data_IF_456084788972
#
_entry.id   IF_456084788972
#
_cell.length_a   1.000
_cell.length_b   1.000
_cell.length_c   1.000
_cell.angle_alpha   90.00
_cell.angle_beta   90.00
_cell.angle_gamma   90.00
#
_symmetry.space_group_name_H-M   'P 1'
#
loop_
_entity.id
_entity.type
_entity.pdbx_description
1 polymer ?
#
# COMPACT_ATOMS: atom_id res chain seq x y z
N UNK A 1 15.65 -8.04 -11.41
CA UNK A 1 14.55 -7.84 -10.97
C UNK A 1 14.27 -7.11 -9.87
N UNK A 2 12.50 -6.78 -10.16
CA UNK A 2 12.48 -6.09 -9.30
C UNK A 2 12.58 -6.06 -7.54
N UNK A 3 12.43 -5.39 -7.18
CA UNK A 3 12.63 -5.36 -5.25
C UNK A 3 11.17 -4.47 -5.17
N UNK A 4 10.47 -4.91 -4.59
CA UNK A 4 9.11 -4.60 -4.01
C UNK A 4 9.15 -4.51 -2.51
N UNK A 5 8.95 -3.27 -1.78
CA UNK A 5 8.17 -3.29 -0.14
C UNK A 5 6.89 -3.64 -0.28
N UNK A 6 6.18 -4.13 0.44
CA UNK A 6 4.67 -4.09 0.96
C UNK A 6 4.66 -3.43 2.54
N UNK A 7 4.09 -2.43 2.38
CA UNK A 7 3.74 -2.27 4.14
C UNK A 7 2.38 -2.75 4.34
N UNK A 8 2.74 -3.50 5.30
CA UNK A 8 1.18 -4.46 5.91
C UNK A 8 0.60 -5.76 5.19
N UNK A 9 1.77 -6.02 4.17
CA UNK A 9 1.95 -7.23 3.83
C UNK A 9 1.27 -8.52 3.60
N UNK A 10 0.63 -8.58 4.66
CA UNK A 10 -0.17 -9.92 5.79
C UNK A 10 -1.39 -9.74 5.49
N UNK A 11 -2.62 -8.64 5.21
CA UNK A 11 -4.00 -8.24 5.42
C UNK A 11 -4.55 -9.32 4.22
N UNK A 12 -5.89 -9.22 4.15
CA UNK A 12 -6.55 -9.74 3.34
C UNK A 12 -6.37 -9.45 1.68
N UNK A 13 -6.37 -8.37 1.66
CA UNK A 13 -5.71 -7.57 0.12
C UNK A 13 -4.17 -8.28 -0.12
N UNK A 14 -3.66 -7.23 0.48
CA UNK A 14 -1.92 -7.35 0.64
C UNK A 14 -1.61 -8.96 0.35
N UNK A 15 -2.43 -9.71 0.89
CA UNK A 15 -1.16 -10.89 0.96
C UNK A 15 -1.76 -11.64 -0.63
N UNK A 16 -2.97 -11.56 -1.06
CA UNK A 16 -2.54 -11.89 -2.58
C UNK A 16 -1.85 -11.03 -3.46
N UNK A 17 -1.81 -9.64 -3.17
CA UNK A 17 -0.43 -9.27 -4.23
C UNK A 17 0.63 -9.60 -4.00
N UNK A 18 1.19 -10.16 -2.61
CA UNK A 18 2.44 -10.60 -1.84
C UNK A 18 2.69 -11.66 -2.38
N UNK A 19 1.84 -12.51 -2.82
CA UNK A 19 1.97 -14.26 -3.15
C UNK A 19 1.59 -13.84 -5.09
N UNK A 20 1.43 -12.70 -5.70
CA UNK A 20 1.80 -12.68 -7.03
C UNK A 20 2.98 -12.27 -7.35
N UNK A 21 3.17 -11.36 -6.76
CA UNK A 21 4.77 -10.59 -6.78
C UNK A 21 5.72 -11.58 -6.73
N UNK A 22 5.52 -12.56 -5.48
CA UNK A 22 6.49 -13.66 -5.60
C UNK A 22 6.41 -14.66 -6.80
N UNK A 23 5.33 -15.39 -7.14
CA UNK A 23 5.25 -16.10 -8.13
C UNK A 23 5.83 -15.37 -9.46
N UNK A 24 5.82 -13.93 -9.79
CA UNK A 24 6.25 -13.77 -10.91
C UNK A 24 7.96 -13.08 -10.89
N UNK A 25 8.48 -13.23 -9.49
CA UNK A 25 9.81 -13.52 -9.78
C UNK A 25 10.21 -12.20 -9.20
N UNK A 26 9.25 -11.34 -8.47
CA UNK A 26 9.77 -9.90 -7.82
C UNK A 26 10.92 -10.10 -6.81
N UNK A 27 11.61 -9.66 -6.08
CA UNK A 27 12.20 -9.82 -4.67
C UNK A 27 11.33 -9.10 -3.60
N UNK A 28 10.50 -9.73 -2.93
CA UNK A 28 9.96 -9.07 -2.25
C UNK A 28 9.88 -9.39 -0.55
N UNK A 29 9.64 -8.02 0.15
CA UNK A 29 10.24 -7.82 1.08
C UNK A 29 8.60 -7.03 1.93
N UNK A 30 8.66 -7.45 3.15
CA UNK A 30 7.33 -7.17 3.65
C UNK A 30 7.44 -6.17 5.17
N UNK A 31 7.19 -5.35 5.60
CA UNK A 31 7.29 -4.52 6.43
C UNK A 31 5.59 -4.58 7.64
N UNK A 32 5.98 -4.99 9.08
CA UNK A 32 4.82 -5.20 9.34
C UNK A 32 5.64 -5.21 11.14
N UNK A 33 4.25 -5.18 12.02
CA UNK A 33 4.52 -4.95 13.35
C UNK A 33 4.83 -6.57 14.39
N UNK A 34 4.83 -7.31 13.43
CA UNK A 34 4.57 -8.99 13.88
C UNK A 34 3.48 -9.38 14.74
N UNK A 35 2.40 -8.63 15.04
CA UNK A 35 1.63 -8.81 16.46
C UNK A 35 0.23 -8.76 15.71
N UNK A 36 -0.02 -9.30 13.91
CA UNK A 36 -1.45 -9.64 13.79
C UNK A 36 -2.01 -11.26 13.89
N UNK A 37 -2.96 -11.29 14.41
CA UNK A 37 -3.09 -13.13 14.73
C UNK A 37 -4.02 -13.38 13.59
N UNK A 38 -4.07 -12.33 12.80
CA UNK A 38 -5.33 -12.97 11.57
C UNK A 38 -4.17 -12.51 10.80
N UNK A 39 -2.71 -12.54 10.84
CA UNK A 39 -2.03 -12.70 9.80
C UNK A 39 -2.52 -13.94 8.70
N UNK A 40 -2.28 -13.35 7.23
CA UNK A 40 -1.93 -14.36 6.39
C UNK A 40 -0.74 -14.94 6.26
N UNK A 41 -0.48 -16.23 5.65
CA UNK A 41 0.35 -16.47 5.89
C UNK A 41 1.62 -16.15 4.54
N UNK A 42 2.85 -15.86 4.89
CA UNK A 42 3.64 -15.41 4.19
C UNK A 42 4.33 -15.83 3.28
N UNK A 43 4.70 -16.18 1.74
CA UNK A 43 5.49 -16.90 1.16
C UNK A 43 6.92 -17.15 1.85
N UNK A 44 8.00 -18.31 1.31
CA UNK A 44 8.64 -18.49 2.07
C UNK A 44 10.20 -17.49 1.38
N UNK A 45 9.22 -17.25 0.35
CA UNK A 45 10.70 -15.98 -0.45
C UNK A 45 10.60 -14.78 0.00
N UNK A 46 9.52 -14.09 0.69
CA UNK A 46 9.48 -12.73 0.95
C UNK A 46 10.41 -13.15 1.99
N UNK A 47 10.99 -11.29 2.34
CA UNK A 47 12.13 -11.38 3.64
C UNK A 47 11.12 -10.15 4.38
N UNK A 48 10.93 -10.72 5.54
CA UNK A 48 10.21 -9.67 6.26
C UNK A 48 10.92 -9.30 7.48
N UNK A 49 10.33 -7.64 7.56
CA UNK A 49 11.22 -6.65 8.26
C UNK A 49 10.01 -6.20 9.42
N UNK A 50 10.53 -6.14 10.94
CA UNK A 50 9.52 -6.13 12.09
C UNK A 50 9.61 -4.43 12.34
N UNK A 51 8.49 -3.72 12.04
CA UNK A 51 8.59 -2.47 12.54
C UNK A 51 7.30 -1.64 12.75
N UNK A 52 6.85 -0.92 13.47
CA UNK A 52 5.77 0.12 13.22
C UNK A 52 6.11 1.04 11.93
N UNK A 53 5.08 1.16 11.22
CA UNK A 53 5.65 2.45 10.28
C UNK A 53 5.48 3.40 10.59
N UNK A 54 4.47 3.29 11.67
CA UNK A 54 4.07 5.14 12.31
C UNK A 54 5.74 5.53 13.50
N UNK A 55 6.52 4.67 13.05
CA UNK A 55 7.99 5.14 14.00
C UNK A 55 9.03 5.44 13.03
N UNK A 56 9.04 6.00 11.89
CA UNK A 56 10.45 6.68 11.18
C UNK A 56 11.04 6.14 11.45
N UNK A 57 12.16 5.95 12.48
CA UNK A 57 13.66 5.76 13.03
C UNK A 57 13.47 4.26 13.10
N UNK A 58 12.69 3.18 13.55
CA UNK A 58 12.09 1.73 13.74
C UNK A 58 12.43 1.75 11.92
N UNK A 59 11.37 2.24 11.23
CA UNK A 59 11.60 1.47 9.95
C UNK A 59 12.66 1.91 9.25
N UNK A 60 13.61 2.64 9.58
CA UNK A 60 14.60 3.50 8.49
C UNK A 60 15.87 2.13 9.27
N UNK A 61 15.81 1.75 10.44
CA UNK A 61 16.80 0.62 11.17
C UNK A 61 16.30 -0.22 10.48
N UNK A 62 15.32 -0.82 10.19
CA UNK A 62 14.58 -2.02 10.08
C UNK A 62 14.85 -2.27 8.50
N UNK A 63 15.27 -1.37 7.55
CA UNK A 63 15.84 -1.34 6.38
C UNK A 63 16.49 -0.99 5.89
N UNK A 64 17.75 -0.69 6.91
CA UNK A 64 18.86 -0.08 6.27
C UNK A 64 19.69 -1.63 5.56
N UNK A 65 20.48 -0.28 4.92
CA UNK A 65 21.26 -1.27 3.74
C UNK A 65 20.35 -1.62 2.24
N UNK A 66 18.51 -1.08 2.03
CA UNK A 66 18.02 -1.72 1.20
C UNK A 66 17.32 -0.88 0.50
N UNK A 67 17.33 -0.77 -0.84
CA UNK A 67 16.33 0.12 -1.67
C UNK A 67 15.69 -0.63 -2.33
N UNK A 68 14.12 0.15 -2.95
CA UNK A 68 13.00 -0.59 -3.24
C UNK A 68 13.01 0.08 -4.68
N UNK A 69 12.34 -0.43 -5.73
CA UNK A 69 12.34 -0.15 -7.15
C UNK A 69 10.46 0.05 -6.32
N UNK A 70 10.01 -0.71 -6.07
CA UNK A 70 8.53 0.38 -5.51
C UNK A 70 8.21 -0.03 -3.65
N UNK A 71 7.39 0.88 -3.70
CA UNK A 71 6.66 0.24 -2.65
C UNK A 71 5.21 0.76 -2.47
N UNK A 72 4.78 -0.14 -1.76
CA UNK A 72 3.33 -0.35 -1.93
C UNK A 72 2.35 -0.37 -0.23
N UNK A 73 2.14 0.62 -0.43
CA UNK A 73 1.30 0.94 1.36
C UNK A 73 -0.02 1.00 1.62
N UNK A 74 -0.53 -0.42 2.19
CA UNK A 74 -1.61 -0.58 2.87
C UNK A 74 -2.33 0.02 4.16
N UNK A 75 -1.19 1.04 4.85
CA UNK A 75 -1.24 1.19 6.13
C UNK A 75 -1.28 2.36 6.49
N UNK A 76 -1.49 3.20 5.16
CA UNK A 76 -1.50 4.77 5.33
C UNK A 76 -3.33 5.19 5.13
N UNK A 77 -3.73 5.68 6.33
CA UNK A 77 -5.52 5.61 6.51
C UNK A 77 -5.47 7.25 6.70
N UNK A 78 -4.55 8.32 6.39
CA UNK A 78 -4.90 9.64 7.16
C UNK A 78 -3.75 10.32 6.23
N UNK A 79 -4.37 11.81 6.46
CA UNK A 79 -3.50 12.98 5.58
C UNK A 79 -2.08 13.00 6.78
N UNK A 80 -2.00 12.67 7.90
CA UNK A 80 -0.69 12.62 8.84
C UNK A 80 0.55 11.77 7.97
N UNK A 81 0.06 10.44 7.86
CA UNK A 81 0.24 9.46 7.29
C UNK A 81 0.49 9.19 5.82
N UNK A 82 -0.42 9.90 5.13
CA UNK A 82 0.45 9.93 3.51
C UNK A 82 1.78 11.19 3.74
N UNK A 83 2.00 12.20 4.62
CA UNK A 83 2.21 13.21 4.65
C UNK A 83 3.70 12.61 5.41
N UNK A 84 3.74 11.57 5.72
CA UNK A 84 5.19 11.14 6.79
C UNK A 84 5.81 10.15 6.10
N UNK A 85 4.38 9.51 4.36
CA UNK A 85 5.15 8.60 3.96
C UNK A 85 5.67 9.13 3.11
N UNK A 86 5.21 10.00 2.09
CA UNK A 86 5.95 10.97 1.03
C UNK A 86 6.92 11.63 1.39
N UNK A 87 7.39 11.67 2.84
CA UNK A 87 8.74 12.16 3.52
C UNK A 87 9.67 11.43 3.25
N UNK A 88 9.52 10.01 3.87
CA UNK A 88 10.36 9.25 3.98
C UNK A 88 10.34 8.34 2.88
N UNK A 89 9.51 8.09 1.73
CA UNK A 89 10.32 7.19 0.45
C UNK A 89 10.75 8.48 -0.60
N UNK A 90 10.26 9.69 -0.63
CA UNK A 90 11.17 10.62 -1.56
C UNK A 90 12.44 10.59 -1.72
N UNK A 91 12.72 10.20 -2.16
CA UNK A 91 14.38 9.80 -3.24
C UNK A 91 14.62 8.41 -2.76
N UNK A 92 13.96 7.55 -2.06
CA UNK A 92 14.90 5.82 -1.43
C UNK A 92 13.92 4.87 -2.48
N UNK A 93 12.69 5.41 -2.99
CA UNK A 93 12.10 4.57 -4.23
C UNK A 93 12.19 5.08 -5.43
N UNK A 94 11.87 4.33 -6.57
CA UNK A 94 11.31 4.34 -7.39
C UNK A 94 9.73 4.91 -7.67
N UNK A 95 8.88 3.82 -7.15
CA UNK A 95 7.73 4.61 -7.20
C UNK A 95 7.11 3.80 -6.06
N UNK A 96 5.68 4.91 -5.83
CA UNK A 96 5.40 4.62 -3.85
C UNK A 96 3.74 4.34 -4.96
N UNK A 97 3.44 3.61 -4.16
CA UNK A 97 1.92 3.08 -4.45
C UNK A 97 1.33 3.27 -2.84
N UNK A 98 0.12 4.03 -2.56
CA UNK A 98 -0.95 3.80 -1.72
C UNK A 98 -2.00 3.35 -1.69
N UNK A 99 -2.52 2.60 -1.05
CA UNK A 99 -3.83 2.07 -1.24
C UNK A 99 -5.19 2.86 -0.66
N UNK A 100 -5.80 3.09 -1.69
CA UNK A 100 -6.96 3.97 -0.74
C UNK A 100 -8.05 3.17 -0.58
N UNK A 101 -9.14 3.77 -0.23
CA UNK A 101 -10.46 3.19 0.38
C UNK A 101 -11.51 3.69 -0.34
N UNK A 102 -13.02 3.24 -0.41
CA UNK A 102 -13.94 3.16 -0.70
C UNK A 102 -14.36 4.42 -0.18
N UNK A 103 -13.84 4.24 1.42
CA UNK A 103 -14.61 5.30 2.41
C UNK A 103 -14.43 6.95 2.17
N UNK A 104 -13.17 7.08 0.82
CA UNK A 104 -13.23 8.48 0.54
C UNK A 104 -14.36 8.82 -0.06
N UNK A 105 -15.05 8.05 -0.53
CA UNK A 105 -16.87 8.77 -1.41
C UNK A 105 -17.26 8.45 -0.76
N UNK A 106 -18.35 9.96 -0.15
CA UNK A 106 -19.11 10.39 0.23
C UNK A 106 -20.79 9.37 0.05
N UNK A 107 -20.77 8.66 1.47
CA UNK A 107 -22.14 7.33 1.34
C UNK A 107 -23.24 8.16 1.21
N UNK A 108 -23.95 7.93 0.56
CA UNK A 108 -25.19 8.39 0.58
C UNK A 108 -26.40 7.80 1.95
N UNK A 109 -27.02 9.32 2.60
CA UNK A 109 -27.34 8.64 3.58
C UNK A 109 -28.59 7.15 3.61
N UNK A 110 -29.02 6.53 4.47
CA UNK A 110 -29.69 5.34 3.89
C UNK A 110 -30.66 5.76 3.29
N UNK A 111 -31.80 5.51 2.29
CA UNK A 111 -32.34 5.69 1.14
C UNK A 111 -32.67 6.68 0.39
N UNK A 112 -31.39 6.97 0.27
CA UNK A 112 -30.94 8.31 -1.18
C UNK A 112 -30.23 7.19 -2.18
N UNK A 113 -30.65 7.79 -3.37
CA UNK A 113 -30.01 7.21 -4.36
C UNK A 113 -28.68 7.45 -4.79
N UNK A 114 -27.38 7.41 -5.17
CA UNK A 114 -26.54 7.82 -5.55
C UNK A 114 -26.35 9.17 -6.48
N UNK A 115 -26.03 10.24 -6.15
CA UNK A 115 -26.39 11.41 -7.12
C UNK A 115 -25.79 10.48 -8.23
N UNK A 116 -26.31 11.15 -9.72
CA UNK A 116 -25.39 10.87 -10.81
C UNK A 116 -24.07 11.94 -11.08
N UNK A 117 -24.06 12.58 -10.34
CA UNK A 117 -22.93 13.25 -10.06
C UNK A 117 -22.06 13.65 -8.87
N UNK A 118 -21.37 13.43 -8.42
CA UNK A 118 -20.32 13.85 -7.20
C UNK A 118 -19.86 14.91 -7.38
N UNK A 119 -20.42 15.66 -6.72
CA UNK A 119 -19.48 17.41 -6.66
C UNK A 119 -17.87 17.09 -6.82
N UNK A 120 -16.97 17.37 -7.77
CA UNK A 120 -15.93 17.93 -8.30
C UNK A 120 -14.66 16.39 -8.89
N UNK A 121 -16.39 16.05 -9.14
CA UNK A 121 -15.73 14.31 -9.92
C UNK A 121 -16.18 14.40 -11.54
N UNK A 122 -14.59 14.86 -12.31
CA UNK A 122 -15.66 15.11 -13.63
C UNK A 122 -15.35 13.09 -14.02
N UNK A 123 -16.36 12.61 -14.92
CA UNK A 123 -16.23 11.56 -15.46
C UNK A 123 -15.16 11.46 -15.91
N UNK A 124 -14.55 10.04 -15.92
CA UNK A 124 -13.75 9.75 -16.74
C UNK A 124 -14.06 9.26 -18.47
N UNK A 125 -14.36 10.38 -18.91
CA UNK A 125 -14.99 9.56 -20.92
C UNK A 125 -13.44 9.07 -21.16
N UNK A 126 -14.36 7.61 -21.45
CA UNK A 126 -13.43 7.02 -22.44
C UNK A 126 -14.08 7.33 -23.74
N UNK A 127 -12.67 8.27 -23.84
CA UNK A 127 -12.17 8.22 -25.41
C UNK A 127 -12.29 7.05 -26.13
N UNK A 128 -12.90 6.59 -27.00
CA UNK A 128 -13.14 5.61 -27.95
C UNK A 128 -12.55 6.26 -29.28
N UNK A 129 -10.90 5.46 -29.29
CA UNK A 129 -10.01 5.62 -30.64
C UNK A 129 -10.48 4.92 -31.83
N UNK A 130 -10.37 5.67 -32.86
CA UNK A 130 -10.66 5.31 -34.54
C UNK A 130 -10.84 3.93 -34.29
#
# INVERSE_FOLDING_TARGET
>A
MTKVLYIGGTGTISASCVARSVREGADVHILNRGRNANARPIPDEASVHIADVHDVNAVLDALTGHQFDCVVDFLSFDEKDAIDAVRLWTGRTGQYIQISSASIYHKPCAGSRLPNRLPGITPFSRTRGP
#
